data_IF_636633771153
#
_entry.id   IF_636633771153
#
_cell.length_a   1.000
_cell.length_b   1.000
_cell.length_c   1.000
_cell.angle_alpha   90.00
_cell.angle_beta   90.00
_cell.angle_gamma   90.00
#
_symmetry.space_group_name_H-M   'P 1'
#
loop_
_entity.id
_entity.type
_entity.pdbx_description
1 polymer ?
#
# COMPACT_ATOMS: atom_id res chain seq x y z
N UNK A 1 9.15 -15.63 -9.36
CA UNK A 1 10.00 -15.92 -9.52
C UNK A 1 11.13 -15.30 -8.54
N UNK A 2 11.97 -13.94 -8.15
CA UNK A 2 11.79 -13.35 -7.42
C UNK A 2 11.22 -13.48 -6.15
N UNK A 3 10.23 -13.08 -5.92
CA UNK A 3 9.33 -13.00 -4.54
C UNK A 3 9.12 -14.04 -3.95
N UNK A 4 9.23 -15.23 -4.87
CA UNK A 4 8.30 -16.64 -4.30
C UNK A 4 10.31 -16.88 -3.52
N UNK A 5 11.21 -16.53 -4.51
CA UNK A 5 12.42 -17.00 -3.48
C UNK A 5 13.15 -16.07 -2.70
N UNK A 6 13.00 -14.98 -2.51
CA UNK A 6 12.94 -14.28 -1.37
C UNK A 6 12.31 -13.88 -0.05
N UNK A 7 11.04 -14.24 -0.40
CA UNK A 7 9.57 -14.19 0.45
C UNK A 7 9.93 -15.20 1.81
N UNK A 8 10.56 -16.06 1.62
CA UNK A 8 10.74 -17.11 2.88
C UNK A 8 11.90 -16.60 3.59
N UNK A 9 12.90 -15.96 3.51
CA UNK A 9 13.66 -15.32 4.23
C UNK A 9 13.48 -14.11 4.98
N UNK A 10 12.37 -13.08 4.07
CA UNK A 10 11.88 -11.99 4.65
C UNK A 10 10.82 -12.37 5.99
N UNK A 11 10.23 -13.16 5.78
CA UNK A 11 9.44 -14.29 6.82
C UNK A 11 10.16 -14.56 7.64
N UNK A 12 10.75 -15.39 8.09
CA UNK A 12 11.98 -15.89 8.50
C UNK A 12 11.98 -14.94 9.86
N UNK A 13 13.12 -13.78 9.17
CA UNK A 13 12.89 -12.60 9.89
C UNK A 13 12.24 -12.16 10.85
N UNK A 14 10.95 -11.88 10.04
CA UNK A 14 9.65 -11.46 10.55
C UNK A 14 9.16 -12.11 11.67
N UNK A 15 9.44 -13.71 11.70
CA UNK A 15 8.74 -14.05 13.02
C UNK A 15 9.72 -13.97 13.98
N UNK A 16 11.46 -14.67 13.43
CA UNK A 16 12.63 -14.26 14.51
C UNK A 16 12.02 -12.95 15.12
N UNK A 17 11.86 -11.66 14.80
CA UNK A 17 11.62 -10.28 15.35
C UNK A 17 10.09 -10.27 16.38
N UNK A 18 9.42 -10.89 16.09
CA UNK A 18 7.96 -11.25 16.87
C UNK A 18 8.05 -11.96 17.88
N UNK A 19 9.07 -13.32 17.97
CA UNK A 19 9.67 -13.71 19.13
C UNK A 19 9.95 -12.96 19.75
N UNK A 20 11.12 -12.68 19.50
CA UNK A 20 12.54 -11.66 20.18
C UNK A 20 11.81 -10.64 21.09
N UNK A 21 10.29 -9.99 20.50
CA UNK A 21 9.93 -8.56 20.75
C UNK A 21 8.44 -9.29 22.12
N UNK A 22 8.09 -10.57 21.69
CA UNK A 22 7.28 -11.61 22.90
C UNK A 22 8.18 -11.94 23.86
N UNK A 23 9.28 -11.93 24.18
CA UNK A 23 9.83 -12.70 24.93
C UNK A 23 11.40 -11.34 25.70
N UNK A 24 10.69 -10.04 25.36
CA UNK A 24 11.74 -9.26 25.60
C UNK A 24 13.11 -8.71 25.88
N UNK A 25 13.52 -9.93 24.46
CA UNK A 25 14.88 -10.14 23.92
C UNK A 25 15.29 -9.60 23.09
N UNK A 26 14.63 -8.75 22.15
CA UNK A 26 14.74 -8.02 21.16
C UNK A 26 16.08 -6.74 21.49
N UNK A 27 16.79 -7.05 20.65
CA UNK A 27 18.15 -6.10 20.50
C UNK A 27 18.36 -5.59 19.42
N UNK A 28 19.59 -4.23 19.70
CA UNK A 28 19.33 -3.14 18.52
C UNK A 28 20.17 -3.53 17.03
N UNK A 29 20.67 -5.06 17.35
CA UNK A 29 21.35 -5.95 16.25
C UNK A 29 20.20 -6.50 15.33
N UNK A 30 19.03 -6.98 16.11
CA UNK A 30 17.96 -7.49 15.43
C UNK A 30 16.70 -6.24 15.10
N UNK A 31 16.86 -5.28 15.49
CA UNK A 31 16.46 -3.98 15.03
C UNK A 31 16.88 -3.93 13.50
N UNK A 32 18.65 -3.63 13.67
CA UNK A 32 19.29 -3.22 12.41
C UNK A 32 19.02 -4.30 11.48
N UNK A 33 18.84 -5.48 11.57
CA UNK A 33 18.78 -6.66 11.02
C UNK A 33 17.35 -7.00 10.42
N UNK A 34 16.42 -6.15 11.16
CA UNK A 34 14.92 -5.73 10.39
C UNK A 34 14.90 -4.96 9.52
N UNK A 35 15.51 -3.86 9.41
CA UNK A 35 15.45 -2.82 9.38
C UNK A 35 16.67 -3.10 7.35
N UNK A 36 17.53 -3.63 7.61
CA UNK A 36 18.69 -4.19 6.22
C UNK A 36 17.95 -5.40 5.62
N UNK A 37 16.63 -5.89 5.98
CA UNK A 37 16.52 -6.80 5.56
C UNK A 37 15.00 -6.04 4.63
N UNK A 38 14.53 -5.22 5.51
CA UNK A 38 13.54 -4.08 4.90
C UNK A 38 13.62 -2.96 3.66
N UNK A 39 14.67 -2.90 3.71
CA UNK A 39 15.29 -2.09 2.51
C UNK A 39 15.76 -3.53 1.35
N UNK A 40 16.24 -4.12 1.32
CA UNK A 40 16.53 -5.19 0.53
C UNK A 40 15.09 -5.42 0.10
N UNK A 41 13.99 -5.37 1.03
CA UNK A 41 12.77 -5.75 0.45
C UNK A 41 12.14 -4.79 -0.38
N UNK A 42 12.28 -3.63 -0.63
CA UNK A 42 12.22 -2.33 -1.69
C UNK A 42 11.85 -2.90 -2.37
N UNK A 43 12.57 -3.03 -3.77
CA UNK A 43 12.10 -3.28 -4.83
C UNK A 43 11.09 -4.20 -5.29
N UNK A 44 10.78 -5.41 -4.15
CA UNK A 44 10.04 -6.67 -4.09
C UNK A 44 8.75 -5.90 -3.69
N UNK A 45 8.15 -5.10 -2.95
CA UNK A 45 7.27 -4.36 -2.27
C UNK A 45 6.73 -4.88 -0.93
N UNK A 46 7.96 -5.95 -0.47
CA UNK A 46 7.19 -7.01 0.38
C UNK A 46 7.08 -6.09 1.71
N UNK A 47 5.99 -6.50 2.37
CA UNK A 47 5.21 -5.92 3.64
C UNK A 47 5.72 -6.28 4.66
N UNK A 48 6.52 -7.44 5.23
CA UNK A 48 6.86 -8.46 6.45
C UNK A 48 7.46 -7.00 7.19
N UNK A 49 8.38 -6.35 6.84
CA UNK A 49 9.03 -4.79 7.48
C UNK A 49 7.68 -3.66 7.72
N UNK A 50 7.02 -3.26 7.02
CA UNK A 50 6.02 -2.52 7.50
C UNK A 50 5.06 -3.15 8.55
N UNK A 51 4.69 -3.70 8.56
CA UNK A 51 3.88 -4.30 9.33
C UNK A 51 3.72 -5.19 10.45
N UNK A 52 5.52 -5.33 10.44
CA UNK A 52 6.23 -5.28 11.86
C UNK A 52 6.08 -4.43 12.97
N UNK A 53 6.55 -3.20 11.86
CA UNK A 53 6.91 -1.82 12.57
C UNK A 53 5.77 -1.50 13.48
N UNK A 54 4.44 -1.59 12.10
CA UNK A 54 3.09 -0.98 12.98
C UNK A 54 2.51 -1.83 13.52
N UNK A 55 2.48 -2.96 13.71
CA UNK A 55 1.99 -3.83 15.07
C UNK A 55 2.68 -4.00 16.13
N UNK A 56 4.38 -3.18 16.26
CA UNK A 56 4.80 -2.70 17.47
C UNK A 56 4.45 -1.72 17.55
N UNK A 57 4.09 -0.45 17.01
CA UNK A 57 4.15 0.75 17.18
C UNK A 57 2.28 0.99 17.71
N UNK A 58 1.31 -0.12 17.45
CA UNK A 58 0.41 -0.16 17.84
C UNK A 58 0.12 -0.69 19.44
N UNK A 59 0.80 -1.68 19.33
CA UNK A 59 1.01 -2.35 21.04
C UNK A 59 1.77 -1.66 21.65
N UNK A 60 0.47 -1.93 22.99
CA UNK A 60 0.62 -0.73 24.07
C UNK A 60 1.42 -1.44 25.07
N UNK A 61 1.62 -2.64 25.27
CA UNK A 61 3.02 -3.31 26.10
C UNK A 61 4.13 -3.63 25.21
N UNK A 62 4.74 -3.07 24.54
CA UNK A 62 6.29 -3.13 23.69
C UNK A 62 6.82 -2.00 24.09
N UNK A 63 7.95 -2.27 24.82
CA UNK A 63 8.41 -0.97 24.95
C UNK A 63 9.33 -0.13 23.73
N UNK A 64 9.04 1.22 24.21
CA UNK A 64 9.10 2.19 22.99
C UNK A 64 10.81 2.55 22.75
N UNK A 65 11.83 2.02 23.49
CA UNK A 65 12.91 2.05 23.13
C UNK A 65 13.28 1.38 21.61
N UNK A 66 12.59 0.04 21.48
CA UNK A 66 12.39 -0.35 20.03
C UNK A 66 12.49 -0.04 18.34
N UNK A 67 11.33 1.37 19.19
CA UNK A 67 11.14 2.25 18.13
C UNK A 67 11.82 3.43 17.69
N UNK A 68 12.86 3.86 19.02
CA UNK A 68 14.05 4.63 19.35
C UNK A 68 15.12 3.63 18.35
N UNK A 69 15.31 2.65 18.86
CA UNK A 69 16.39 1.80 17.90
C UNK A 69 16.39 1.74 16.11
N UNK A 70 14.97 1.47 15.86
CA UNK A 70 15.01 1.47 14.63
C UNK A 70 15.08 3.31 14.13
N UNK A 71 14.41 4.08 14.83
CA UNK A 71 14.54 5.57 14.21
C UNK A 71 16.28 6.41 13.97
N UNK A 72 17.05 5.31 15.02
CA UNK A 72 18.42 5.58 14.86
C UNK A 72 19.02 4.70 14.03
N UNK A 73 18.08 4.24 13.11
CA UNK A 73 18.90 2.95 11.98
C UNK A 73 18.99 3.70 10.65
N UNK A 74 20.23 3.63 10.18
CA UNK A 74 20.95 4.05 8.80
C UNK A 74 19.76 3.76 7.99
N UNK A 75 20.24 1.93 8.23
CA UNK A 75 19.06 1.08 7.22
C UNK A 75 17.63 1.48 7.46
N UNK A 76 17.26 1.96 8.12
CA UNK A 76 15.73 2.27 8.19
C UNK A 76 15.81 3.73 6.99
N UNK A 77 17.06 4.56 7.64
CA UNK A 77 17.08 5.97 6.62
C UNK A 77 16.60 5.30 5.30
N UNK A 78 17.97 4.35 4.88
CA UNK A 78 17.87 4.12 3.35
C UNK A 78 16.48 2.91 2.97
N UNK A 79 15.84 2.40 3.53
CA UNK A 79 14.98 1.97 3.40
C UNK A 79 13.89 3.33 2.85
N UNK A 80 13.43 4.29 3.72
CA UNK A 80 12.93 5.20 3.34
C UNK A 80 13.04 6.20 2.45
N UNK A 81 14.52 5.89 2.33
CA UNK A 81 15.23 7.26 1.00
C UNK A 81 14.69 6.79 0.01
N UNK A 82 15.20 5.07 -0.17
CA UNK A 82 14.75 4.46 -1.57
C UNK A 82 13.16 4.05 -2.08
N UNK A 83 12.52 3.94 -0.95
CA UNK A 83 11.16 4.06 -1.49
C UNK A 83 10.83 5.39 -1.80
N UNK A 84 11.08 6.59 -1.05
CA UNK A 84 10.83 8.07 -1.93
C UNK A 84 11.59 8.28 -3.12
N UNK A 85 13.05 7.37 -3.62
CA UNK A 85 13.70 8.19 -4.65
C UNK A 85 13.06 7.43 -5.69
N UNK A 86 12.88 5.92 -5.53
CA UNK A 86 13.03 5.09 -6.74
C UNK A 86 11.87 4.31 -7.02
N UNK A 87 11.50 3.85 -5.63
CA UNK A 87 10.16 2.65 -5.57
C UNK A 87 8.74 3.67 -5.03
N UNK A 88 8.36 4.27 -5.53
CA UNK A 88 7.38 5.19 -4.58
C UNK A 88 5.89 4.52 -5.60
N UNK A 89 5.81 3.71 -6.15
CA UNK A 89 4.91 3.14 -6.26
C UNK A 89 4.50 1.41 -5.47
N UNK A 90 5.36 1.58 -4.59
CA UNK A 90 5.43 0.96 -3.72
C UNK A 90 4.16 1.69 -2.49
N UNK A 91 4.04 2.99 -2.27
CA UNK A 91 3.53 3.83 -1.66
C UNK A 91 1.89 3.49 -1.92
N UNK A 92 1.42 2.98 -2.99
CA UNK A 92 0.17 2.25 -3.48
C UNK A 92 -0.22 1.16 -2.50
N UNK A 93 0.60 0.41 -1.77
CA UNK A 93 0.72 -0.76 -0.54
C UNK A 93 0.23 0.18 0.22
N UNK A 94 -1.15 0.21 1.10
CA UNK A 94 -1.46 1.08 2.19
C UNK A 94 -0.39 0.48 3.61
N UNK A 95 -0.33 -0.89 3.81
CA UNK A 95 0.77 -0.96 4.59
C UNK A 95 2.00 -0.37 4.89
N UNK A 96 2.70 0.04 3.03
CA UNK A 96 3.83 0.66 3.33
C UNK A 96 3.38 2.00 3.89
N UNK A 97 2.77 2.52 2.82
CA UNK A 97 2.55 3.94 3.08
C UNK A 97 1.88 4.59 5.00
N UNK A 98 1.01 3.78 5.29
CA UNK A 98 0.80 3.80 6.37
C UNK A 98 2.34 3.68 7.31
N UNK A 99 3.01 2.47 7.47
CA UNK A 99 4.07 2.61 7.82
C UNK A 99 4.50 3.97 7.79
N UNK A 100 5.01 4.58 6.31
CA UNK A 100 5.73 6.02 6.24
C UNK A 100 4.90 6.64 6.99
N UNK A 101 3.70 7.02 6.62
CA UNK A 101 2.88 8.04 7.56
C UNK A 101 3.58 8.17 8.97
N UNK A 102 3.67 7.00 9.51
CA UNK A 102 3.55 6.60 11.00
C UNK A 102 5.33 6.76 11.11
N UNK A 103 5.94 6.55 10.77
CA UNK A 103 7.48 6.69 11.09
C UNK A 103 8.41 7.45 10.31
N UNK A 104 8.27 7.89 9.23
CA UNK A 104 8.63 8.94 8.85
C UNK A 104 8.78 10.58 9.40
N UNK A 105 8.00 11.00 9.99
CA UNK A 105 8.27 12.14 10.60
C UNK A 105 9.57 12.08 11.86
N UNK A 106 9.89 10.75 12.02
CA UNK A 106 10.97 10.45 13.01
C UNK A 106 11.92 10.27 12.44
N UNK A 107 12.42 10.33 11.47
CA UNK A 107 13.52 10.16 10.41
C UNK A 107 13.80 11.23 9.25
N UNK A 108 12.78 11.99 9.09
CA UNK A 108 12.83 13.06 8.41
C UNK A 108 14.02 13.72 8.24
N UNK A 109 14.72 14.12 8.82
CA UNK A 109 15.94 14.97 9.18
C UNK A 109 16.85 13.85 8.81
N UNK A 110 17.30 13.15 8.46
CA UNK A 110 17.98 12.11 8.52
C UNK A 110 17.76 11.86 6.42
N UNK A 111 16.71 12.06 6.24
CA UNK A 111 16.42 11.36 4.79
C UNK A 111 16.19 12.64 3.76
N UNK A 112 15.29 14.08 4.60
CA UNK A 112 15.29 14.99 3.32
C UNK A 112 16.42 15.81 3.09
N UNK A 113 17.43 15.21 2.43
CA UNK A 113 18.71 15.38 2.06
C UNK A 113 18.41 16.26 0.95
N UNK A 114 19.19 17.41 0.35
CA UNK A 114 18.95 18.38 -0.83
C UNK A 114 18.95 17.55 -2.14
N UNK A 115 18.98 16.53 -2.12
CA UNK A 115 18.72 15.06 -2.95
C UNK A 115 17.36 15.18 -3.32
N UNK A 116 16.98 14.74 -2.17
CA UNK A 116 15.11 14.33 -2.13
C UNK A 116 14.72 15.77 -2.23
N UNK A 117 14.81 16.87 -1.54
CA UNK A 117 14.28 17.47 -1.99
C UNK A 117 14.12 18.11 -3.74
N UNK A 118 15.49 18.19 -4.12
CA UNK A 118 14.95 18.42 -5.70
C UNK A 118 14.72 17.40 -6.25
N UNK A 119 14.25 15.90 -5.79
CA UNK A 119 13.68 14.78 -6.99
C UNK A 119 12.20 15.44 -6.39
N UNK A 120 12.14 15.71 -5.11
CA UNK A 120 10.32 16.37 -4.95
C UNK A 120 9.94 17.65 -5.69
N UNK A 121 10.91 18.33 -5.89
CA UNK A 121 10.52 19.66 -6.54
C UNK A 121 10.91 19.49 -8.56
N UNK A 122 11.41 18.34 -8.86
CA UNK A 122 11.34 18.20 -10.56
C UNK A 122 9.92 17.23 -10.39
N UNK A 123 9.46 16.22 -9.78
CA UNK A 123 8.17 15.77 -9.27
C UNK A 123 7.06 16.69 -9.39
N UNK A 124 7.14 17.92 -8.72
CA UNK A 124 5.92 18.83 -9.17
C UNK A 124 6.47 19.64 -10.17
N UNK A 125 6.94 20.00 -10.87
CA UNK A 125 7.52 20.45 -11.79
C UNK A 125 7.12 19.51 -13.54
N UNK A 126 7.48 18.14 -13.46
CA UNK A 126 7.27 17.57 -13.87
C UNK A 126 5.70 17.19 -14.26
N UNK A 127 5.23 16.90 -13.31
CA UNK A 127 3.18 16.53 -13.01
C UNK A 127 2.61 18.13 -13.45
N UNK A 128 3.32 19.28 -12.86
CA UNK A 128 2.91 20.47 -14.00
C UNK A 128 2.60 20.47 -15.46
N UNK A 129 3.92 20.44 -15.85
CA UNK A 129 4.23 20.42 -17.23
C UNK A 129 3.41 18.99 -18.16
N UNK A 130 3.50 18.24 -18.22
CA UNK A 130 2.57 16.80 -18.59
C UNK A 130 1.42 16.71 -17.82
N UNK A 131 0.69 17.53 -16.72
CA UNK A 131 -0.90 17.06 -16.89
C UNK A 131 -1.91 17.30 -17.79
N UNK A 132 -1.45 18.40 -18.75
CA UNK A 132 -2.27 18.71 -20.12
C UNK A 132 -3.00 17.66 -21.10
N UNK A 133 -1.60 16.84 -21.40
CA UNK A 133 -1.58 15.74 -22.04
C UNK A 133 -1.32 14.35 -21.57
N UNK A 134 -1.93 14.36 -20.80
CA UNK A 134 -2.02 12.77 -19.63
C UNK A 134 -3.17 12.09 -19.76
N UNK A 135 -2.87 11.01 -20.17
CA UNK A 135 -4.48 9.89 -20.08
C UNK A 135 -4.05 9.50 -18.26
N UNK A 136 -5.17 10.21 -17.54
CA UNK A 136 -5.32 9.47 -16.14
C UNK A 136 -6.00 8.77 -16.21
N UNK A 137 -6.90 7.67 -16.89
CA UNK A 137 -7.18 6.35 -17.06
C UNK A 137 -6.01 5.16 -16.83
N UNK A 138 -5.10 5.71 -17.46
CA UNK A 138 -3.82 4.67 -17.65
C UNK A 138 -2.77 5.01 -16.79
N UNK A 139 -2.86 6.33 -16.33
CA UNK A 139 -1.48 6.76 -15.21
C UNK A 139 -2.21 7.01 -14.12
N UNK A 140 -2.94 6.73 -13.80
CA UNK A 140 -3.73 7.08 -12.08
C UNK A 140 -2.90 6.31 -11.33
N UNK A 141 -2.86 5.31 -11.20
CA UNK A 141 -1.59 4.12 -10.70
C UNK A 141 -0.14 5.05 -9.97
N UNK A 142 0.29 5.68 -11.13
CA UNK A 142 1.95 5.88 -11.34
C UNK A 142 1.33 7.20 -10.75
N UNK A 143 0.26 8.29 -11.13
CA UNK A 143 0.36 9.47 -9.95
C UNK A 143 0.07 9.46 -8.84
N UNK A 144 -0.97 8.22 -8.54
CA UNK A 144 -1.00 8.37 -6.99
C UNK A 144 -0.01 8.05 -6.07
N UNK A 145 1.00 7.23 -6.75
CA UNK A 145 2.04 6.74 -5.76
C UNK A 145 3.22 8.15 -5.48
N UNK A 146 3.54 8.87 -6.72
CA UNK A 146 4.00 10.22 -6.22
C UNK A 146 3.36 10.84 -5.66
N UNK A 147 2.52 11.66 -5.51
CA UNK A 147 1.32 12.04 -4.55
C UNK A 147 1.27 11.64 -3.38
N UNK A 148 1.67 10.18 -2.74
CA UNK A 148 1.42 10.01 -1.38
C UNK A 148 3.20 10.09 -1.22
N UNK A 149 4.35 9.88 -2.19
CA UNK A 149 5.36 10.57 -1.95
C UNK A 149 5.85 11.96 -1.31
N UNK A 150 5.04 13.20 -2.13
CA UNK A 150 4.69 14.52 -1.87
C UNK A 150 4.40 14.80 -0.59
N UNK A 151 2.57 13.76 -0.35
CA UNK A 151 1.90 13.60 1.28
C UNK A 151 2.91 13.74 2.06
N UNK A 152 3.92 12.33 2.08
CA UNK A 152 5.19 12.33 3.27
C UNK A 152 5.86 13.60 3.16
N UNK A 153 6.52 14.01 2.41
CA UNK A 153 7.44 15.19 2.36
C UNK A 153 7.09 16.05 2.98
N UNK A 154 5.49 17.31 2.29
CA UNK A 154 4.82 18.14 2.97
C UNK A 154 4.47 17.74 4.09
N UNK A 155 4.13 17.13 4.65
CA UNK A 155 3.12 16.70 6.26
C UNK A 155 4.65 16.59 7.34
N UNK A 156 5.66 16.95 6.90
CA UNK A 156 6.58 17.16 7.84
C UNK A 156 6.79 18.43 8.12
N UNK A 157 6.87 18.71 10.11
CA UNK A 157 7.49 20.29 10.32
C UNK A 157 8.80 20.62 10.33
N UNK A 158 9.42 20.18 8.98
CA UNK A 158 10.78 20.78 8.79
C UNK A 158 10.37 21.86 7.54
N UNK A 159 11.19 22.99 7.71
CA UNK A 159 11.78 24.12 6.31
C UNK A 159 11.77 23.53 4.98
N UNK A 160 10.64 22.07 5.10
CA UNK A 160 10.44 22.04 3.42
C UNK A 160 8.88 22.99 2.79
N UNK A 161 9.64 23.98 2.20
CA UNK A 161 8.59 24.69 1.55
C UNK A 161 7.90 24.08 0.26
N UNK A 162 6.41 23.58 0.23
CA UNK A 162 6.10 23.14 -1.19
C UNK A 162 5.95 24.10 -2.24
N UNK A 163 6.53 24.17 -3.43
CA UNK A 163 6.71 24.64 -4.58
C UNK A 163 5.50 25.91 -4.84
N UNK A 164 5.18 27.15 -4.98
CA UNK A 164 4.16 27.96 -4.71
C UNK A 164 3.19 27.55 -5.55
N UNK A 165 3.46 26.62 -7.33
CA UNK A 165 2.36 26.20 -7.87
C UNK A 165 2.00 25.28 -7.66
N UNK A 166 2.13 24.17 -6.72
CA UNK A 166 1.70 23.12 -6.50
C UNK A 166 0.38 23.06 -6.38
N UNK A 167 -0.50 23.96 -5.42
CA UNK A 167 -1.78 23.93 -5.03
C UNK A 167 -2.56 24.09 -6.41
N UNK A 168 -1.91 25.20 -7.40
CA UNK A 168 -2.41 25.14 -8.70
C UNK A 168 -2.25 23.91 -9.20
N UNK A 169 -1.24 23.40 -9.43
CA UNK A 169 -0.98 22.01 -10.38
C UNK A 169 -2.04 21.25 -9.71
N UNK A 170 -2.04 20.80 -8.33
CA UNK A 170 -3.40 19.97 -8.03
C UNK A 170 -4.48 20.47 -8.14
N UNK A 171 -5.25 21.33 -8.09
CA UNK A 171 -7.09 21.46 -8.01
C UNK A 171 -6.85 21.66 -9.81
N UNK A 172 -6.07 21.78 -10.62
CA UNK A 172 -6.21 21.58 -12.02
C UNK A 172 -6.06 19.97 -12.25
N UNK A 173 -5.75 18.88 -11.52
CA UNK A 173 -5.57 17.67 -11.71
C UNK A 173 -6.61 17.03 -11.14
N UNK A 174 -7.19 17.45 -9.93
CA UNK A 174 -8.59 17.17 -9.16
C UNK A 174 -9.59 17.48 -10.34
N UNK A 175 -9.51 18.84 -10.95
CA UNK A 175 -10.93 18.90 -12.00
C UNK A 175 -10.75 18.02 -13.08
N UNK A 176 -9.47 17.79 -13.94
CA UNK A 176 -9.43 17.03 -14.79
C UNK A 176 -9.46 15.58 -14.44
N UNK A 177 -9.57 15.05 -13.22
CA UNK A 177 -10.18 14.03 -12.90
C UNK A 177 -11.67 13.92 -12.65
N UNK A 178 -12.24 14.58 -12.46
CA UNK A 178 -13.47 14.97 -12.68
C UNK A 178 -14.47 15.54 -14.01
N UNK A 179 -13.74 15.74 -14.74
CA UNK A 179 -14.07 15.54 -16.06
C UNK A 179 -14.69 14.43 -16.54
N UNK A 180 -12.69 13.23 -16.15
CA UNK A 180 -13.04 11.82 -16.72
C UNK A 180 -13.89 11.04 -15.87
N UNK A 181 -14.65 11.15 -15.34
CA UNK A 181 -15.34 10.32 -13.88
C UNK A 181 -16.67 10.48 -14.59
N UNK A 182 -17.15 12.41 -14.99
CA UNK A 182 -18.21 12.41 -15.21
C UNK A 182 -18.08 12.31 -16.85
N UNK A 183 -17.56 12.23 -17.56
CA UNK A 183 -18.03 11.36 -19.49
C UNK A 183 -17.93 10.32 -19.18
N UNK A 184 -17.93 9.76 -17.95
CA UNK A 184 -17.74 8.09 -17.92
C UNK A 184 -19.51 7.64 -17.39
N UNK A 185 -20.67 7.69 -17.12
CA UNK A 185 -22.20 7.21 -17.18
C UNK A 185 -23.23 7.40 -17.99
N UNK A 186 -23.50 6.78 -18.85
CA UNK A 186 -24.36 6.84 -19.87
C UNK A 186 -24.57 5.07 -20.37
N UNK A 187 -24.63 4.31 -19.00
CA UNK A 187 -25.32 2.54 -19.20
C UNK A 187 -25.99 2.46 -17.99
N UNK A 188 -26.45 3.38 -17.40
CA UNK A 188 -27.48 3.11 -15.71
C UNK A 188 -28.57 3.64 -15.94
N UNK A 189 -29.14 3.88 -16.65
CA UNK A 189 -30.64 4.46 -16.46
C UNK A 189 -31.35 4.06 -18.38
N UNK A 190 -32.39 3.39 -18.03
CA UNK A 190 -33.69 2.76 -19.11
C UNK A 190 -33.81 1.10 -18.91
N UNK A 191 -34.61 0.35 -18.09
CA UNK A 191 -35.80 1.10 -18.11
C UNK A 191 -36.23 -0.32 -16.93
N UNK A 192 -37.18 -0.27 -15.29
CA UNK A 192 -38.09 -1.11 -15.52
C UNK A 192 -39.09 -0.73 -15.70
N UNK A 193 -39.37 -1.64 -16.81
CA UNK A 193 -41.18 -1.79 -16.95
C UNK A 193 -41.31 -3.48 -16.98
N UNK A 194 -42.44 -3.99 -16.13
CA UNK A 194 -43.05 -5.47 -16.51
C UNK A 194 -42.81 -5.77 -17.36
N UNK A 195 -42.69 -7.60 -17.63
CA UNK A 195 -43.48 -8.54 -18.20
C UNK A 195 -43.10 -9.72 -17.47
N UNK A 196 -44.38 -10.39 -17.50
CA UNK A 196 -44.52 -12.24 -16.80
C UNK A 196 -43.87 -13.29 -17.83
N UNK A 197 -43.40 -13.63 -17.44
CA UNK A 197 -43.10 -15.43 -18.17
C UNK A 197 -44.62 -16.49 -18.55
N UNK A 198 -44.60 -16.49 -19.42
CA UNK A 198 -45.71 -17.60 -19.81
C UNK A 198 -44.74 -19.27 -20.06
N UNK A 199 -45.24 -20.00 -19.01
CA UNK A 199 -44.52 -21.79 -18.84
C UNK A 199 -45.28 -22.40 -20.07
N UNK A 200 -44.37 -23.20 -20.98
CA UNK A 200 -44.68 -24.51 -21.62
C UNK A 200 -43.66 -25.34 -22.16
N UNK A 201 -43.47 -26.22 -21.10
CA UNK A 201 -43.79 -27.63 -22.06
C UNK A 201 -42.62 -28.30 -22.96
N UNK A 202 -41.61 -29.04 -22.82
CA UNK A 202 -41.57 -30.45 -23.72
C UNK A 202 -40.86 -31.37 -22.58
N UNK A 203 -41.35 -32.72 -22.42
CA UNK A 203 -41.04 -33.70 -21.69
C UNK A 203 -40.98 -34.61 -22.79
N UNK A 204 -39.01 -35.50 -22.75
CA UNK A 204 -39.77 -37.26 -23.11
C UNK A 204 -37.95 -37.51 -22.68
N UNK A 205 -37.91 -38.05 -21.40
CA UNK A 205 -37.78 -39.58 -21.52
C UNK A 205 -36.47 -40.73 -22.20
N UNK A 206 -35.98 -40.65 -20.84
CA UNK A 206 -35.35 -41.77 -20.72
C UNK A 206 -34.54 -42.09 -21.37
N UNK A 207 -33.09 -42.90 -20.80
CA UNK A 207 -33.14 -44.73 -20.51
C UNK A 207 -32.23 -44.86 -19.97
N UNK A 208 -31.73 -45.27 -19.16
CA UNK A 208 -30.85 -46.52 -18.53
C UNK A 208 -29.36 -46.44 -18.35
N UNK A 209 -28.53 -46.73 -17.17
CA UNK A 209 -28.87 -48.70 -16.19
C UNK A 209 -27.72 -48.36 -14.99
N UNK A 210 -28.53 -48.52 -13.68
CA UNK A 210 -27.58 -49.29 -12.79
C UNK A 210 -26.44 -49.85 -12.67
N UNK A 211 -25.56 -49.76 -11.70
CA UNK A 211 -24.94 -50.75 -10.79
C UNK A 211 -23.80 -50.71 -9.88
N UNK A 212 -23.80 -50.45 -8.54
CA UNK A 212 -23.95 -51.29 -7.68
C UNK A 212 -22.51 -52.14 -7.04
N UNK A 213 -22.38 -51.76 -5.58
CA UNK A 213 -21.64 -52.59 -4.68
C UNK A 213 -20.49 -52.44 -4.17
N UNK A 214 -20.51 -51.48 -3.16
CA UNK A 214 -19.52 -51.61 -2.00
C UNK A 214 -18.93 -52.89 -1.67
N UNK A 215 -17.52 -52.90 -1.04
CA UNK A 215 -16.85 -53.30 0.51
C UNK A 215 -15.54 -53.42 0.23
N UNK A 216 -15.13 -52.37 1.42
CA UNK A 216 -14.37 -52.86 3.20
C UNK A 216 -13.25 -53.98 2.69
N UNK A 217 -11.84 -52.89 3.17
CA UNK A 217 -11.17 -53.48 4.66
C UNK A 217 -9.68 -52.95 4.66
N UNK A 218 -10.06 -52.29 6.21
CA UNK A 218 -8.69 -52.13 6.81
C UNK A 218 -7.57 -52.37 6.75
N UNK A 219 -6.47 -50.65 7.13
CA UNK A 219 -5.68 -51.53 8.54
C UNK A 219 -5.09 -50.05 8.85
N UNK A 220 -4.99 -50.02 9.96
CA UNK A 220 -4.05 -48.95 10.77
C UNK A 220 -3.38 -47.52 10.95
N UNK A 221 -4.37 -46.48 11.96
CA UNK A 221 -3.26 -46.07 12.59
C UNK A 221 -1.96 -45.24 12.34
N UNK A 222 -1.75 -43.77 12.52
CA UNK A 222 -1.71 -42.95 13.27
C UNK A 222 -1.81 -41.59 13.29
N UNK A 223 -2.32 -40.77 14.26
CA UNK A 223 -2.17 -39.26 14.34
C UNK A 223 -1.23 -38.35 13.73
N UNK A 224 -1.00 -37.45 13.23
CA UNK A 224 -0.27 -36.13 13.44
C UNK A 224 -1.49 -34.88 13.10
N UNK A 225 -1.65 -33.94 14.02
CA UNK A 225 -2.94 -33.19 13.22
C UNK A 225 -1.16 -32.01 12.65
N UNK A 226 -1.94 -32.13 10.79
CA UNK A 226 -1.08 -30.91 10.56
C UNK A 226 -2.45 -29.37 10.65
N UNK A 227 -2.09 -28.65 11.00
CA UNK A 227 -2.85 -27.22 11.22
C UNK A 227 -1.44 -26.77 9.54
N UNK A 228 -2.89 -27.02 9.12
CA UNK A 228 -2.35 -26.34 7.37
C UNK A 228 -2.73 -24.68 7.56
N UNK A 229 -1.58 -23.65 8.06
CA UNK A 229 -1.56 -22.35 8.05
C UNK A 229 -1.37 -22.38 6.74
N UNK A 230 -2.49 -22.34 5.57
CA UNK A 230 -2.48 -21.62 4.47
C UNK A 230 -2.24 -19.98 4.71
N UNK A 231 -1.02 -19.49 4.61
CA UNK A 231 -0.82 -18.13 4.27
C UNK A 231 -0.71 -17.79 2.88
N UNK A 232 -2.03 -17.80 2.31
CA UNK A 232 -2.36 -16.86 1.07
C UNK A 232 -2.78 -15.57 1.64
N UNK A 233 -1.55 -14.45 1.55
CA UNK A 233 -1.85 -13.57 1.05
C UNK A 233 -0.59 -12.54 0.78
N UNK A 234 0.30 -13.09 -0.44
CA UNK A 234 0.88 -12.09 -0.67
C UNK A 234 0.34 -11.48 -2.19
N UNK A 235 -0.59 -11.40 -2.65
CA UNK A 235 -1.14 -10.45 -3.42
C UNK A 235 -2.60 -9.77 -2.82
N UNK A 236 -3.11 -8.75 -2.45
CA UNK A 236 -4.09 -8.32 -1.63
C UNK A 236 -4.51 -7.28 -3.09
N UNK A 237 -5.38 -7.68 -3.81
CA UNK A 237 -6.56 -7.54 -5.02
C UNK A 237 -6.21 -6.19 -5.61
N UNK A 238 -5.24 -5.82 -6.42
CA UNK A 238 -4.85 -5.03 -6.73
C UNK A 238 -5.95 -4.43 -8.22
N UNK A 239 -6.94 -5.42 -8.49
CA UNK A 239 -7.41 -5.82 -9.70
C UNK A 239 -8.71 -5.50 -9.40
N UNK A 240 -9.06 -4.87 -8.54
CA UNK A 240 -10.62 -4.20 -8.43
C UNK A 240 -10.51 -2.98 -7.87
N UNK A 241 -9.48 -2.19 -7.58
CA UNK A 241 -9.04 -0.85 -7.44
C UNK A 241 -9.32 0.31 -8.34
N UNK A 242 -10.31 0.85 -8.45
CA UNK A 242 -10.50 2.61 -8.83
C UNK A 242 -9.59 3.01 -8.53
N UNK A 243 -8.52 3.13 -9.49
CA UNK A 243 -7.23 3.94 -9.28
C UNK A 243 -7.52 5.65 -9.61
N UNK A 244 -8.55 5.66 -10.17
CA UNK A 244 -8.76 6.95 -10.55
C UNK A 244 -9.63 7.48 -9.43
N UNK A 245 -10.33 7.19 -8.60
CA UNK A 245 -11.14 7.28 -7.33
C UNK A 245 -10.22 7.44 -5.91
N UNK A 246 -9.25 6.21 -6.05
CA UNK A 246 -7.99 6.59 -5.46
C UNK A 246 -7.32 7.91 -5.24
N UNK A 247 -7.19 8.07 -6.74
CA UNK A 247 -6.10 9.62 -6.92
C UNK A 247 -6.84 10.51 -6.69
N UNK A 248 -8.14 10.64 -6.90
CA UNK A 248 -9.17 11.56 -6.20
C UNK A 248 -9.22 11.87 -4.65
N UNK A 249 -9.30 10.82 -3.89
CA UNK A 249 -8.88 10.96 -2.71
C UNK A 249 -7.66 11.42 -2.29
N UNK A 250 -6.38 11.03 -2.69
CA UNK A 250 -5.14 11.65 -2.50
C UNK A 250 -5.05 12.62 -2.53
N UNK A 251 -5.16 13.15 -4.00
CA UNK A 251 -5.40 14.77 -4.48
C UNK A 251 -6.17 15.79 -3.51
N UNK A 252 -7.26 15.43 -2.70
CA UNK A 252 -8.35 15.89 -2.41
C UNK A 252 -7.65 16.37 -1.16
N UNK A 253 -7.11 15.05 -0.52
CA UNK A 253 -6.07 14.68 1.14
C UNK A 253 -4.91 15.92 1.04
N UNK A 254 -3.97 16.22 0.18
CA UNK A 254 -3.12 16.80 -0.30
C UNK A 254 -3.18 18.14 -0.33
N UNK A 255 -4.46 18.49 -1.33
CA UNK A 255 -4.59 19.58 -1.58
C UNK A 255 -5.08 20.55 0.21
N UNK A 256 -5.91 19.31 0.92
CA UNK A 256 -6.04 19.98 2.57
C UNK A 256 -5.21 20.31 3.47
N UNK A 257 -4.26 19.35 3.30
CA UNK A 257 -2.97 19.29 4.10
C UNK A 257 -2.17 20.93 3.83
N UNK A 258 -1.95 20.70 2.41
CA UNK A 258 -1.40 21.93 1.98
C UNK A 258 -1.84 23.38 2.47
N UNK A 259 -2.99 23.40 2.42
CA UNK A 259 -4.18 24.31 2.66
C UNK A 259 -3.61 24.66 4.29
N UNK A 260 -3.75 23.68 5.11
CA UNK A 260 -4.07 23.84 6.48
C UNK A 260 -2.62 24.15 6.81
N UNK A 261 -1.30 23.81 6.11
CA UNK A 261 -0.04 24.15 6.59
C UNK A 261 0.14 25.98 6.04
N UNK A 262 -0.05 26.20 4.87
CA UNK A 262 -0.42 27.59 4.69
C UNK A 262 -0.67 28.64 5.87
N UNK A 263 -2.32 28.46 6.11
CA UNK A 263 -3.07 29.04 7.45
C UNK A 263 -2.09 28.68 8.76
N UNK A 264 -1.38 28.00 9.34
CA UNK A 264 -0.11 27.89 10.17
C UNK A 264 0.54 28.91 10.22
N UNK A 265 1.53 28.65 8.74
CA UNK A 265 2.87 29.79 8.54
C UNK A 265 2.30 30.96 8.12
N UNK A 266 0.96 31.70 8.04
CA UNK A 266 1.03 33.01 7.97
C UNK A 266 1.09 34.08 9.09
N UNK A 267 1.96 35.23 9.34
CA UNK A 267 1.79 35.57 10.94
C UNK A 267 0.73 36.94 11.08
N UNK A 268 0.39 36.13 12.33
CA UNK A 268 -0.07 36.75 13.00
C UNK A 268 0.05 38.09 13.52
#
# INVERSE_FOLDING_TARGET
ALHQFYAPYHSFVDVMCRLAINHNCMTENLVNLSAMVGFEAVPLHLTYFPKLWLDIHQAQNVDRKYITMLTNSNYFADYVESVLLDERLSLNINVIYDFLVTYFPKVAPQVLSDNTCQLMETLVNTLGKTLPSTDLTTTAYKLNGELRALSLVYSVELPVVPPPDLLAILNNLQARILEVTEESPNKKRKIEEEEKPPVKEVEKEEKVEESNKIEEVKASCSKDKDVSSTNDDSTSSNADVDWLDRLQSTVTSLIAALQQKSARDEPT
#
